data_IF_910884189500
#
_entry.id   IF_910884189500
#
_cell.length_a   1.000
_cell.length_b   1.000
_cell.length_c   1.000
_cell.angle_alpha   90.00
_cell.angle_beta   90.00
_cell.angle_gamma   90.00
#
_symmetry.space_group_name_H-M   'P 1'
#
loop_
_entity.id
_entity.type
_entity.pdbx_description
1 polymer ?
#
# COMPACT_ATOMS: atom_id res chain seq x y z
N UNK A 1 -10.99 17.32 -3.86
CA UNK A 1 -11.09 18.23 -2.46
C UNK A 1 -9.03 18.07 -1.50
N UNK A 2 -8.82 18.93 -1.48
CA UNK A 2 -7.55 18.92 -0.62
C UNK A 2 -7.89 19.23 0.83
N UNK A 3 -6.75 17.77 1.70
CA UNK A 3 -7.24 18.07 3.40
C UNK A 3 -5.94 18.25 3.57
N UNK A 4 -5.72 19.34 5.32
CA UNK A 4 -4.80 19.63 5.59
C UNK A 4 -4.42 18.43 6.18
N UNK A 5 -3.25 17.94 6.25
CA UNK A 5 -2.82 16.76 7.39
C UNK A 5 -1.69 17.57 8.28
N UNK A 6 -1.39 18.15 9.59
CA UNK A 6 -0.92 18.50 10.49
C UNK A 6 -0.49 17.05 11.56
N UNK A 7 0.76 16.70 11.07
CA UNK A 7 1.72 15.47 11.95
C UNK A 7 1.80 15.90 13.23
N UNK A 8 1.70 15.58 14.33
CA UNK A 8 2.11 16.16 16.01
C UNK A 8 2.94 15.25 16.21
N UNK A 9 4.18 15.79 17.43
CA UNK A 9 4.48 14.74 17.87
C UNK A 9 5.45 13.85 17.51
N UNK A 10 6.31 14.13 16.22
CA UNK A 10 7.57 13.51 14.99
C UNK A 10 8.78 13.20 16.27
N UNK A 11 9.24 12.02 16.43
CA UNK A 11 10.18 11.96 16.72
C UNK A 11 11.58 12.49 15.82
N UNK A 12 12.69 13.17 16.90
CA UNK A 12 13.48 14.01 15.60
C UNK A 12 14.39 13.24 14.83
N UNK A 13 14.15 11.69 15.12
CA UNK A 13 15.37 11.66 14.59
C UNK A 13 14.72 10.75 13.06
N UNK A 14 13.45 10.53 13.59
CA UNK A 14 12.62 10.32 11.72
C UNK A 14 12.38 11.60 11.20
N UNK A 15 12.01 13.10 11.96
CA UNK A 15 12.29 14.67 11.16
C UNK A 15 13.73 14.10 10.32
N UNK A 16 14.64 14.07 10.97
CA UNK A 16 15.81 14.12 10.32
C UNK A 16 15.83 13.44 9.22
N UNK A 17 15.10 11.56 9.04
CA UNK A 17 16.11 10.74 8.36
C UNK A 17 14.60 11.23 7.05
N UNK A 18 13.27 11.53 7.68
CA UNK A 18 12.54 11.94 6.08
C UNK A 18 13.16 13.34 5.62
N UNK A 19 13.94 14.75 6.33
CA UNK A 19 14.72 15.42 5.74
C UNK A 19 15.70 15.20 4.94
N UNK A 20 16.50 14.22 5.48
CA UNK A 20 17.70 13.68 4.35
C UNK A 20 17.26 12.83 2.93
N UNK A 21 16.08 12.41 3.39
CA UNK A 21 15.76 11.55 2.04
C UNK A 21 14.69 12.59 0.85
N UNK A 22 14.03 13.69 1.50
CA UNK A 22 13.74 14.87 0.58
C UNK A 22 14.67 15.40 0.09
N UNK A 23 15.86 15.76 1.06
CA UNK A 23 16.78 16.92 0.28
C UNK A 23 17.86 15.95 -1.17
N UNK A 24 18.06 14.46 -0.53
CA UNK A 24 18.19 13.59 -1.88
C UNK A 24 17.92 13.35 -3.04
N UNK A 25 16.16 13.54 -3.02
CA UNK A 25 15.45 13.34 -4.00
C UNK A 25 15.03 14.86 -4.72
N UNK A 26 15.34 16.24 -3.98
CA UNK A 26 15.55 17.42 -4.50
C UNK A 26 14.18 17.60 -4.51
N UNK A 27 13.24 17.22 -3.15
CA UNK A 27 11.89 17.15 -3.23
C UNK A 27 11.82 18.44 -1.34
N UNK A 28 10.86 19.25 -1.32
CA UNK A 28 10.49 19.68 0.17
C UNK A 28 9.95 18.45 0.89
N UNK A 29 10.15 18.25 2.08
CA UNK A 29 9.65 17.39 3.39
C UNK A 29 8.26 17.56 3.03
N UNK A 30 7.74 18.06 2.96
CA UNK A 30 6.23 18.51 3.08
C UNK A 30 5.67 17.67 1.54
N UNK A 31 6.41 17.48 0.61
CA UNK A 31 6.25 16.91 -1.19
C UNK A 31 6.67 15.69 -0.77
N UNK A 32 7.38 15.47 0.24
CA UNK A 32 8.13 13.92 0.35
C UNK A 32 6.88 13.36 1.42
N UNK A 33 7.09 13.93 2.31
CA UNK A 33 5.66 12.99 3.21
C UNK A 33 4.17 13.11 2.18
N UNK A 34 3.63 13.62 1.45
CA UNK A 34 2.53 13.57 0.53
C UNK A 34 2.60 12.26 -0.54
N UNK A 35 3.67 12.14 -0.61
CA UNK A 35 3.93 11.15 -2.02
C UNK A 35 4.05 10.04 -1.49
N UNK A 36 4.84 9.59 0.05
CA UNK A 36 4.66 8.48 0.55
C UNK A 36 3.62 8.14 1.57
N UNK A 37 2.89 9.07 1.76
CA UNK A 37 1.02 8.96 2.17
C UNK A 37 0.61 8.47 1.11
N UNK A 38 0.32 9.28 0.23
CA UNK A 38 -0.13 8.65 -1.38
C UNK A 38 0.25 7.13 -1.34
N UNK A 39 1.40 6.76 -1.58
CA UNK A 39 2.17 5.47 -1.85
C UNK A 39 1.77 4.19 -0.59
N UNK A 40 1.77 4.89 0.53
CA UNK A 40 0.98 3.93 1.25
C UNK A 40 -0.55 4.08 1.17
N UNK A 41 -1.28 4.98 0.69
CA UNK A 41 -2.58 5.04 0.42
C UNK A 41 -2.96 4.00 -0.83
N UNK A 42 -2.30 4.05 -1.81
CA UNK A 42 -2.31 3.50 -3.13
C UNK A 42 -2.57 1.76 -2.79
N UNK A 43 -1.87 1.47 -1.94
CA UNK A 43 -1.76 -0.33 -1.28
C UNK A 43 -2.69 -0.46 -0.89
N UNK A 44 -4.23 -1.42 -0.93
CA UNK A 44 -5.40 -1.65 -0.21
C UNK A 44 -4.53 -2.40 1.34
N UNK A 45 -4.51 -2.74 1.99
CA UNK A 45 -4.16 -3.50 3.10
C UNK A 45 -4.37 -5.12 2.85
N UNK A 46 -4.20 -6.02 3.17
CA UNK A 46 -4.62 -7.23 3.18
C UNK A 46 -6.03 -7.30 3.46
N UNK A 47 -6.20 -7.04 4.52
CA UNK A 47 -7.78 -7.33 5.11
C UNK A 47 -8.84 -6.39 4.32
N UNK A 48 -8.23 -5.14 3.90
CA UNK A 48 -9.23 -4.39 2.71
C UNK A 48 -9.44 -4.93 1.38
N UNK A 49 -8.16 -5.98 0.99
CA UNK A 49 -7.92 -6.05 -0.41
C UNK A 49 -9.03 -7.41 -0.17
N UNK A 50 -9.21 -8.62 0.88
CA UNK A 50 -9.90 -9.43 1.12
C UNK A 50 -11.57 -9.43 1.23
N UNK A 51 -11.98 -8.36 2.31
CA UNK A 51 -13.09 -7.33 2.27
C UNK A 51 -13.68 -7.05 0.50
N UNK A 52 -12.55 -6.44 -0.28
CA UNK A 52 -12.81 -6.03 -1.52
C UNK A 52 -12.99 -7.64 -2.33
N UNK A 53 -12.80 -8.28 -2.62
CA UNK A 53 -12.26 -9.24 -3.26
C UNK A 53 -13.72 -10.62 -2.58
N UNK A 54 -14.36 -10.78 -1.17
CA UNK A 54 -15.73 -11.16 -0.67
C UNK A 54 -16.35 -10.22 -1.38
N UNK A 55 -16.72 -9.05 -1.94
CA UNK A 55 -18.08 -8.52 -2.42
C UNK A 55 -17.74 -8.50 -3.73
N UNK A 56 -17.13 -8.62 -4.35
CA UNK A 56 -16.88 -9.06 -5.99
C UNK A 56 -17.65 -10.38 -6.50
N UNK A 57 -18.21 -9.61 -7.65
CA UNK A 57 -18.87 -11.05 -8.29
C UNK A 57 -18.02 -12.04 -8.37
N UNK A 58 -18.20 -13.76 -8.27
CA UNK A 58 -17.33 -14.49 -8.43
C UNK A 58 -17.42 -14.69 -10.38
N UNK A 59 -16.03 -14.92 -10.57
CA UNK A 59 -16.32 -15.29 -12.16
C UNK A 59 -16.48 -16.63 -12.49
N UNK A 60 -17.38 -17.10 -13.35
CA UNK A 60 -17.79 -18.04 -13.63
C UNK A 60 -17.05 -19.02 -14.34
N UNK A 61 -16.14 -19.92 -13.65
CA UNK A 61 -14.77 -20.91 -13.92
C UNK A 61 -15.13 -22.43 -13.66
N UNK A 62 -14.98 -23.07 -14.61
CA UNK A 62 -14.83 -24.30 -14.45
C UNK A 62 -14.41 -25.32 -13.31
N UNK A 63 -13.10 -24.33 -13.06
CA UNK A 63 -11.94 -25.00 -11.94
C UNK A 63 -11.86 -23.41 -11.29
N UNK A 64 -11.93 -24.30 -9.82
CA UNK A 64 -11.18 -22.59 -9.22
C UNK A 64 -9.71 -22.48 -9.39
N UNK A 65 -9.14 -21.58 -8.89
CA UNK A 65 -7.95 -20.72 -8.96
C UNK A 65 -7.12 -21.87 -7.93
N UNK A 66 -7.64 -21.89 -6.82
CA UNK A 66 -7.45 -22.98 -5.72
C UNK A 66 -6.99 -24.63 -6.09
N UNK A 67 -7.94 -24.55 -6.78
CA UNK A 67 -8.04 -26.20 -7.43
C UNK A 67 -6.47 -26.63 -8.90
N UNK A 68 -6.38 -25.48 -9.37
CA UNK A 68 -5.11 -25.67 -10.26
C UNK A 68 -3.94 -25.50 -9.78
N UNK A 69 -3.78 -24.57 -8.68
CA UNK A 69 -2.48 -24.09 -7.94
C UNK A 69 -1.91 -25.30 -6.77
N UNK A 70 -2.87 -26.23 -6.58
CA UNK A 70 -2.80 -27.72 -5.64
C UNK A 70 -2.37 -28.33 -7.08
N UNK A 71 -2.89 -28.40 -7.71
CA UNK A 71 -2.42 -29.45 -9.18
C UNK A 71 -0.85 -29.19 -9.43
N UNK A 72 -0.62 -28.32 -10.34
CA UNK A 72 0.52 -27.78 -10.59
C UNK A 72 1.53 -27.93 -8.62
N UNK A 73 1.40 -27.48 -7.63
CA UNK A 73 2.46 -28.28 -6.49
C UNK A 73 2.64 -29.61 -6.08
N UNK A 74 1.27 -30.41 -6.74
CA UNK A 74 1.35 -31.98 -6.54
C UNK A 74 2.10 -32.49 -7.64
N UNK A 75 2.00 -31.91 -8.96
CA UNK A 75 2.89 -32.42 -9.70
C UNK A 75 4.58 -32.12 -9.85
N UNK A 76 4.66 -31.28 -8.34
CA UNK A 76 6.12 -30.53 -8.15
C UNK A 76 6.98 -31.62 -7.60
#
# INVERSE_FOLDING_TARGET
MSKMIRARDVPDEVHRTLKSRAAREGMSLSDFIKRELAHVAARPTMQEWLERTGQAKPIPTKRTAAEVIRELRDQR
#
